data_IF_398361763623
#
_entry.id   IF_398361763623
#
_cell.length_a   1.000
_cell.length_b   1.000
_cell.length_c   1.000
_cell.angle_alpha   90.00
_cell.angle_beta   90.00
_cell.angle_gamma   90.00
#
_symmetry.space_group_name_H-M   'P 1'
#
loop_
_entity.id
_entity.type
_entity.pdbx_description
1 polymer ?
#
# COMPACT_ATOMS: atom_id res chain seq x y z
N UNK A 1 -13.21 -6.01 -12.19
CA UNK A 1 -13.22 -4.84 -11.04
C UNK A 1 -13.22 -5.54 -9.81
N UNK A 2 -12.52 -4.77 -9.14
CA UNK A 2 -12.00 -5.42 -7.39
C UNK A 2 -12.59 -4.84 -6.45
N UNK A 3 -13.25 -5.83 -5.28
CA UNK A 3 -14.15 -5.18 -4.24
C UNK A 3 -13.48 -3.31 -3.69
N UNK A 4 -12.08 -4.18 -3.29
CA UNK A 4 -11.04 -3.30 -2.84
C UNK A 4 -11.32 -1.85 -3.37
N UNK A 5 -11.65 -1.51 -4.73
CA UNK A 5 -11.73 -0.08 -5.02
C UNK A 5 -12.79 0.62 -4.62
N UNK A 6 -13.40 0.06 -3.79
CA UNK A 6 -15.11 0.64 -2.97
C UNK A 6 -14.69 0.99 -1.88
N UNK A 7 -13.30 0.05 -0.76
CA UNK A 7 -13.12 0.88 0.29
C UNK A 7 -12.27 1.28 0.85
N UNK A 8 -12.24 2.11 1.92
CA UNK A 8 -11.04 3.05 2.55
C UNK A 8 -9.72 2.48 2.22
N UNK A 9 -8.43 2.74 2.11
CA UNK A 9 -7.33 2.28 2.45
C UNK A 9 -6.67 2.27 3.81
N UNK A 10 -5.79 1.64 4.04
CA UNK A 10 -4.99 1.89 5.79
C UNK A 10 -4.51 3.17 5.54
N UNK A 11 -3.91 3.56 4.76
CA UNK A 11 -3.06 4.94 4.00
C UNK A 11 -3.71 6.30 3.86
N UNK A 12 -4.92 6.24 3.87
CA UNK A 12 -6.48 7.20 3.31
C UNK A 12 -7.13 7.54 4.86
N UNK A 13 -7.29 6.37 5.78
CA UNK A 13 -8.03 6.40 6.94
C UNK A 13 -6.79 6.62 7.55
N UNK A 14 -5.63 6.48 7.84
CA UNK A 14 -4.70 7.10 8.49
C UNK A 14 -4.39 8.79 8.37
N UNK A 15 -4.07 9.48 7.24
CA UNK A 15 -4.09 10.76 6.49
C UNK A 15 -5.19 11.46 7.29
N UNK A 16 -6.55 10.60 7.27
CA UNK A 16 -7.68 12.08 7.61
C UNK A 16 -8.31 11.59 8.53
N UNK A 17 -7.68 10.60 9.85
CA UNK A 17 -7.75 11.01 11.23
C UNK A 17 -8.95 9.95 11.43
N UNK A 18 -9.49 9.33 10.89
CA UNK A 18 -10.36 7.82 10.52
C UNK A 18 -10.37 6.72 11.58
N UNK A 19 -8.84 6.52 12.17
CA UNK A 19 -8.88 5.84 13.04
C UNK A 19 -8.02 6.51 14.68
N UNK A 20 -9.05 6.36 15.44
CA UNK A 20 -9.04 6.66 17.14
C UNK A 20 -7.82 5.77 17.02
N UNK A 21 -6.85 5.97 18.48
CA UNK A 21 -5.47 5.31 18.50
C UNK A 21 -5.24 5.43 20.13
N UNK A 22 -5.46 4.53 20.80
CA UNK A 22 -4.95 4.44 22.57
C UNK A 22 -4.70 3.56 23.17
N UNK A 23 -4.09 3.54 24.17
CA UNK A 23 -3.08 2.27 24.76
C UNK A 23 -1.71 2.80 25.22
N UNK A 24 -1.10 1.34 24.90
CA UNK A 24 0.32 2.00 25.03
C UNK A 24 1.31 2.30 24.42
N UNK A 25 2.18 3.64 24.30
CA UNK A 25 2.63 4.17 22.88
C UNK A 25 3.51 3.39 22.56
N UNK A 26 4.14 2.46 23.03
CA UNK A 26 5.51 1.61 22.40
C UNK A 26 4.93 0.50 21.27
N UNK A 27 3.76 -0.21 21.52
CA UNK A 27 3.12 -0.97 20.86
C UNK A 27 2.48 0.08 19.45
N UNK A 28 2.11 1.25 19.44
CA UNK A 28 1.17 2.28 18.94
C UNK A 28 2.57 2.31 17.62
N UNK A 29 3.64 2.92 18.18
CA UNK A 29 4.97 2.78 17.81
C UNK A 29 5.63 1.46 17.03
N UNK A 30 5.26 0.81 17.39
CA UNK A 30 5.61 -0.59 16.92
C UNK A 30 4.78 -1.08 15.61
N UNK A 31 3.28 -0.78 16.39
CA UNK A 31 2.23 -0.99 15.18
C UNK A 31 2.16 -0.16 13.58
N UNK A 32 2.63 1.14 14.07
CA UNK A 32 3.03 2.39 12.92
C UNK A 32 4.41 1.95 12.44
N UNK A 33 5.45 1.12 12.32
CA UNK A 33 6.38 0.64 11.94
C UNK A 33 5.83 -0.13 11.15
N UNK A 34 5.12 -1.26 12.06
CA UNK A 34 4.67 -2.40 10.79
C UNK A 34 3.75 -1.84 10.25
N UNK A 35 2.51 -1.26 10.04
CA UNK A 35 1.53 -0.91 9.08
C UNK A 35 2.55 -0.03 7.90
N UNK A 36 3.58 0.90 8.24
CA UNK A 36 4.59 1.94 7.22
C UNK A 36 5.38 1.28 6.69
N UNK A 37 6.12 -0.72 6.76
CA UNK A 37 6.76 -1.25 6.23
C UNK A 37 5.54 -1.82 5.53
N UNK A 38 4.43 -2.58 5.92
CA UNK A 38 3.57 -3.39 5.34
C UNK A 38 2.65 -2.57 3.95
N UNK A 39 2.43 -1.49 3.78
CA UNK A 39 1.66 -0.82 3.28
C UNK A 39 2.15 0.24 2.97
N UNK A 40 3.27 1.00 3.50
CA UNK A 40 3.89 2.25 2.90
C UNK A 40 5.47 2.16 2.59
N UNK A 41 5.91 0.89 2.33
CA UNK A 41 7.15 0.77 1.73
C UNK A 41 7.72 1.94 0.98
N UNK A 42 7.31 2.76 0.20
CA UNK A 42 7.61 3.37 -1.16
C UNK A 42 6.96 4.68 -0.53
N UNK A 43 7.81 6.00 -0.20
CA UNK A 43 7.47 7.39 -0.48
C UNK A 43 7.70 8.17 -1.79
N UNK A 44 6.56 8.41 -2.85
CA UNK A 44 6.51 8.71 -3.53
C UNK A 44 7.40 10.03 -3.75
N UNK A 45 7.38 11.00 -2.73
CA UNK A 45 7.44 12.16 -2.89
C UNK A 45 8.67 12.48 -2.57
N UNK A 46 9.46 11.65 -2.71
CA UNK A 46 11.24 11.46 -2.08
C UNK A 46 11.89 10.73 -3.70
N UNK A 47 10.82 10.63 -4.69
CA UNK A 47 11.28 10.46 -5.99
C UNK A 47 11.42 11.65 -6.66
N UNK A 48 12.72 11.72 -7.19
CA UNK A 48 13.38 12.41 -8.36
C UNK A 48 13.52 11.78 -9.80
N UNK A 49 12.63 12.26 -10.96
CA UNK A 49 12.78 11.42 -12.24
C UNK A 49 13.48 12.70 -12.84
N UNK A 50 14.90 13.07 -12.48
CA UNK A 50 15.39 13.99 -13.02
C UNK A 50 16.26 13.51 -14.13
N UNK A 51 16.35 13.23 -15.67
CA UNK A 51 16.75 13.27 -16.58
C UNK A 51 16.11 11.44 -17.86
N UNK A 52 15.38 11.34 -18.26
CA UNK A 52 14.83 10.19 -19.19
C UNK A 52 14.22 9.32 -18.66
N UNK A 53 14.21 7.91 -18.98
CA UNK A 53 13.82 6.74 -18.74
C UNK A 53 13.94 6.36 -17.02
N UNK A 54 15.07 7.22 -16.25
CA UNK A 54 15.88 6.85 -15.27
C UNK A 54 15.65 7.72 -13.81
N UNK A 55 15.05 7.49 -13.13
CA UNK A 55 15.12 7.98 -11.94
C UNK A 55 16.28 7.80 -10.71
N UNK A 56 17.09 8.61 -10.18
CA UNK A 56 17.63 8.50 -8.87
C UNK A 56 16.96 8.25 -7.56
N UNK A 57 17.38 7.43 -6.76
CA UNK A 57 17.00 7.52 -5.50
C UNK A 57 18.80 8.41 -4.71
N UNK A 58 18.06 9.14 -4.15
CA UNK A 58 18.46 9.31 -2.85
C UNK A 58 17.50 8.62 -2.17
N UNK A 59 18.65 7.38 -2.00
CA UNK A 59 17.94 6.72 -0.30
C UNK A 59 18.74 7.18 1.01
N UNK A 60 17.98 8.29 1.61
CA UNK A 60 18.03 8.63 3.05
C UNK A 60 17.94 7.81 3.57
N UNK A 61 19.48 6.65 3.76
CA UNK A 61 18.97 5.98 4.86
C UNK A 61 19.38 6.30 6.69
N UNK A 62 18.31 7.50 6.72
CA UNK A 62 17.56 8.25 8.17
C UNK A 62 16.29 8.25 8.22
N UNK A 63 15.87 7.30 7.21
CA UNK A 63 14.45 7.20 7.29
C UNK A 63 14.00 6.89 9.00
N UNK A 64 13.16 7.92 9.71
CA UNK A 64 12.37 8.13 10.83
C UNK A 64 11.31 7.21 10.45
N UNK A 65 10.88 5.96 11.62
CA UNK A 65 9.91 5.41 11.66
C UNK A 65 8.71 6.53 11.91
N UNK A 66 7.79 7.13 11.05
CA UNK A 66 6.90 7.57 10.93
C UNK A 66 5.93 7.62 11.99
N UNK A 67 5.40 7.51 12.83
CA UNK A 67 4.76 7.64 14.23
C UNK A 67 3.11 8.23 13.33
N UNK A 68 2.70 7.18 12.17
CA UNK A 68 1.80 7.36 11.57
C UNK A 68 0.33 7.80 12.83
N UNK A 69 0.23 6.63 13.23
CA UNK A 69 -0.85 6.74 14.77
C UNK A 69 -0.27 7.76 15.92
N UNK A 70 0.64 8.16 15.89
CA UNK A 70 0.40 9.30 17.13
C UNK A 70 0.24 10.57 17.14
N UNK A 71 0.16 10.59 15.58
CA UNK A 71 -1.13 11.92 15.34
C UNK A 71 -2.73 11.72 14.96
N UNK A 72 -3.32 10.23 15.35
CA UNK A 72 -4.51 9.90 15.35
C UNK A 72 -5.12 10.47 16.58
N UNK A 73 -6.31 10.53 16.61
CA UNK A 73 -7.33 11.09 17.48
C UNK A 73 -7.14 10.44 18.61
N UNK A 74 -7.15 10.36 19.85
CA UNK A 74 -7.09 9.81 20.81
C UNK A 74 -8.56 9.59 21.31
N UNK A 75 -9.52 10.21 20.99
CA UNK A 75 -10.61 10.66 21.45
C UNK A 75 -11.71 9.32 20.13
N UNK A 76 -12.68 8.34 20.56
CA UNK A 76 -13.54 7.88 19.56
C UNK A 76 -14.58 8.20 19.56
N UNK A 77 -15.19 9.47 20.18
CA UNK A 77 -16.37 10.03 20.36
C UNK A 77 -16.35 11.48 18.88
N UNK A 78 -15.34 11.15 18.03
CA UNK A 78 -15.19 12.35 17.05
C UNK A 78 -15.97 11.72 15.83
N UNK A 79 -16.72 13.02 15.37
CA UNK A 79 -17.94 12.66 14.28
C UNK A 79 -17.29 11.55 12.99
N UNK A 80 -15.90 11.80 13.13
CA UNK A 80 -14.85 11.41 11.70
C UNK A 80 -14.06 10.26 11.97
N UNK A 81 -14.57 9.76 12.94
CA UNK A 81 -13.77 8.45 13.75
C UNK A 81 -14.53 7.06 12.99
N UNK A 82 -14.08 6.47 12.15
CA UNK A 82 -14.42 4.75 11.82
C UNK A 82 -13.95 3.80 12.61
N UNK A 83 -12.47 4.13 13.07
CA UNK A 83 -12.30 2.79 13.68
C UNK A 83 -11.62 3.45 14.90
N UNK A 84 -11.77 2.64 15.64
CA UNK A 84 -11.07 2.53 16.77
C UNK A 84 -10.09 1.54 17.18
N UNK A 85 -8.39 1.82 17.41
CA UNK A 85 -8.00 0.51 17.95
C UNK A 85 -7.14 1.33 19.29
N UNK A 86 -7.75 0.45 20.16
CA UNK A 86 -7.37 0.23 21.64
C UNK A 86 -6.06 -0.87 22.25
N UNK A 87 -4.79 -0.72 21.97
CA UNK A 87 -3.67 -1.08 22.70
C UNK A 87 -3.49 -1.07 24.04
N UNK A 88 -4.39 -0.62 25.04
CA UNK A 88 -3.89 -1.41 26.06
C UNK A 88 -4.78 -1.96 26.85
N UNK A 89 -3.34 -3.16 27.65
CA UNK A 89 -4.23 -4.25 28.10
C UNK A 89 -5.08 -5.12 26.96
N UNK A 90 -6.00 -5.28 26.56
CA UNK A 90 -6.49 -6.17 26.16
C UNK A 90 -6.48 -5.32 24.05
N UNK A 91 -5.47 -6.06 23.23
CA UNK A 91 -5.88 -4.93 22.31
C UNK A 91 -7.30 -5.56 21.43
N UNK A 92 -7.60 -4.10 21.23
CA UNK A 92 -9.10 -4.43 20.47
C UNK A 92 -9.35 -3.58 19.10
N UNK A 93 -10.12 -3.55 18.28
CA UNK A 93 -10.00 -3.04 16.77
C UNK A 93 -12.20 -2.74 17.11
N UNK A 94 -12.48 -1.55 17.22
CA UNK A 94 -14.18 -1.78 16.68
C UNK A 94 -14.16 -0.67 15.65
N UNK A 95 -15.42 -1.07 14.94
CA UNK A 95 -15.79 0.07 14.15
C UNK A 95 -16.86 0.62 14.32
N UNK A 96 -16.81 2.42 14.20
CA UNK A 96 -17.97 3.18 14.13
C UNK A 96 -18.87 3.08 13.14
N UNK A 97 -19.79 3.05 13.37
CA UNK A 97 -20.55 2.53 12.07
C UNK A 97 -21.99 3.74 12.50
N UNK A 98 -21.87 4.99 12.07
CA UNK A 98 -22.82 6.12 12.30
C UNK A 98 -24.52 5.80 11.00
N UNK A 99 -24.95 5.13 12.38
CA UNK A 99 -26.56 4.70 11.46
C UNK A 99 -27.89 4.94 12.65
N UNK A 100 -28.74 5.57 11.46
CA UNK A 100 -30.14 5.52 12.57
C UNK A 100 -30.38 5.23 13.39
N UNK A 101 -30.14 3.75 13.94
CA UNK A 101 -29.98 2.78 14.93
C UNK A 101 -28.81 3.15 15.58
N UNK A 102 -29.32 2.82 17.62
CA UNK A 102 -28.44 3.32 18.39
C UNK A 102 -27.29 2.44 18.87
N UNK A 103 -27.03 1.18 17.59
CA UNK A 103 -26.14 0.76 17.85
C UNK A 103 -24.69 1.10 16.40
N UNK A 104 -24.17 2.09 17.18
CA UNK A 104 -23.12 2.35 16.14
C UNK A 104 -21.73 1.78 16.03
N UNK A 105 -21.66 0.76 17.40
CA UNK A 105 -20.11 0.25 17.96
C UNK A 105 -20.88 -1.46 17.43
N UNK A 106 -19.53 -1.62 17.08
CA UNK A 106 -19.40 -2.82 16.43
C UNK A 106 -17.93 -3.50 16.57
N UNK A 107 -17.42 -4.58 17.60
CA UNK A 107 -16.46 -4.98 18.07
C UNK A 107 -15.72 -6.04 17.00
N UNK A 108 -14.28 -5.39 15.78
CA UNK A 108 -14.02 -6.15 15.13
C UNK A 108 -13.05 -7.45 15.08
N UNK A 109 -12.00 -7.37 16.50
CA UNK A 109 -10.68 -7.86 17.01
C UNK A 109 -11.13 -7.69 18.47
N UNK A 110 -10.32 -8.61 19.31
CA UNK A 110 -9.65 -8.76 20.17
C UNK A 110 -8.64 -9.87 20.49
N UNK A 111 -7.64 -9.04 21.10
CA UNK A 111 -6.35 -10.53 21.63
C UNK A 111 -5.81 -9.72 23.13
N UNK A 112 -5.72 -10.81 24.04
CA UNK A 112 -4.69 -10.12 25.27
C UNK A 112 -3.02 -9.10 24.63
N UNK A 113 -2.86 -8.67 25.23
CA UNK A 113 -1.38 -8.04 25.30
C UNK A 113 -0.47 -8.88 25.77
N UNK A 114 -1.13 -9.87 26.82
CA UNK A 114 0.07 -10.91 27.48
C UNK A 114 0.53 -12.06 26.21
N UNK A 115 -0.18 -11.84 24.69
CA UNK A 115 0.42 -12.95 23.87
C UNK A 115 1.35 -12.47 22.59
N UNK A 116 2.49 -11.92 23.45
CA UNK A 116 3.60 -10.94 23.02
C UNK A 116 4.35 -11.66 21.77
N UNK A 117 4.33 -12.87 22.40
CA UNK A 117 5.41 -14.16 21.38
C UNK A 117 4.11 -13.80 20.54
N UNK A 118 3.09 -13.67 19.68
CA UNK A 118 2.95 -13.58 18.37
C UNK A 118 1.92 -11.85 18.02
N UNK A 119 2.95 -10.84 18.26
CA UNK A 119 2.87 -9.67 18.15
C UNK A 119 2.43 -9.12 16.38
N UNK A 120 3.74 -9.89 16.17
CA UNK A 120 3.66 -9.31 14.13
C UNK A 120 2.51 -9.86 13.71
N UNK A 121 1.46 -11.47 14.19
CA UNK A 121 0.47 -12.12 13.77
C UNK A 121 -1.15 -11.00 14.13
N UNK A 122 -0.57 -10.33 15.36
CA UNK A 122 -1.76 -9.41 16.05
C UNK A 122 -1.84 -8.16 14.40
N UNK A 123 -0.33 -7.82 14.76
CA UNK A 123 -0.50 -6.42 13.83
C UNK A 123 -0.98 -6.56 12.44
N UNK A 124 -0.74 -7.88 11.68
CA UNK A 124 -0.94 -8.40 10.32
C UNK A 124 -2.41 -8.73 10.12
N UNK A 125 -3.01 -9.23 11.37
CA UNK A 125 -4.36 -9.71 11.02
C UNK A 125 -5.08 -7.82 11.64
N UNK A 126 -4.73 -7.08 12.45
CA UNK A 126 -5.50 -6.09 12.25
C UNK A 126 -4.73 -4.81 10.70
N UNK A 127 -4.00 -5.31 10.20
CA UNK A 127 -4.02 -4.49 9.14
C UNK A 127 -4.93 -5.13 8.14
N UNK A 128 -5.11 -6.53 8.08
CA UNK A 128 -5.44 -6.94 6.99
C UNK A 128 -7.44 -6.51 7.35
N UNK A 129 -7.77 -6.68 8.55
CA UNK A 129 -8.87 -5.90 8.89
C UNK A 129 -9.37 -4.38 8.42
N UNK A 130 -8.59 -3.67 8.47
CA UNK A 130 -8.21 -2.38 7.95
C UNK A 130 -8.52 -2.42 6.31
N UNK A 131 -7.70 -2.88 5.81
CA UNK A 131 -6.95 -3.16 4.34
C UNK A 131 -8.31 -3.97 3.50
N UNK A 132 -8.81 -4.45 4.24
CA UNK A 132 -9.97 -5.57 3.42
C UNK A 132 -11.59 -4.93 4.24
N UNK A 133 -11.45 -4.03 4.99
CA UNK A 133 -12.85 -3.73 5.76
C UNK A 133 -14.26 -3.51 5.15
N UNK A 134 -14.98 -4.90 5.18
CA UNK A 134 -16.19 -4.45 4.07
C UNK A 134 -17.08 -3.68 5.04
N UNK A 135 -17.08 -2.66 5.99
CA UNK A 135 -18.26 -2.09 7.27
C UNK A 135 -18.61 -0.73 6.00
N UNK A 136 -17.34 -0.13 5.35
CA UNK A 136 -17.88 1.39 4.85
C UNK A 136 -18.07 1.03 3.22
N UNK A 137 -18.27 1.28 2.19
CA UNK A 137 -18.15 1.39 0.45
C UNK A 137 -18.65 2.41 0.21
N UNK A 138 -17.50 3.61 -0.22
CA UNK A 138 -17.47 4.50 -1.69
C UNK A 138 -18.89 4.29 -2.64
N UNK A 139 -20.11 4.56 -2.46
CA UNK A 139 -21.31 4.73 -3.71
C UNK A 139 -21.12 5.56 -4.35
N UNK A 140 -21.23 4.83 -5.53
CA UNK A 140 -20.69 5.13 -7.34
C UNK A 140 -21.33 6.09 -7.36
N UNK A 141 -23.12 6.40 -6.56
CA UNK A 141 -24.20 7.11 -7.41
C UNK A 141 -23.38 8.35 -6.63
N UNK A 142 -23.47 8.94 -5.78
CA UNK A 142 -23.40 9.89 -4.78
C UNK A 142 -21.90 9.93 -4.50
N UNK A 143 -21.16 9.39 -4.41
CA UNK A 143 -19.67 9.41 -4.38
C UNK A 143 -19.46 9.47 -2.68
N UNK A 144 -20.03 8.88 -2.35
CA UNK A 144 -19.59 9.46 -0.49
C UNK A 144 -19.63 7.98 -0.11
N UNK A 145 -18.81 7.92 1.17
CA UNK A 145 -18.67 6.91 1.90
C UNK A 145 -19.97 6.57 2.98
N UNK A 146 -20.42 5.03 2.66
CA UNK A 146 -21.44 5.09 3.37
C UNK A 146 -21.56 3.66 4.01
N UNK A 147 -22.03 3.73 4.95
CA UNK A 147 -22.79 2.12 5.88
C UNK A 147 -22.50 0.97 5.06
N UNK A 148 -22.16 -0.44 5.21
CA UNK A 148 -22.75 -1.76 3.95
C UNK A 148 -24.22 -1.79 4.22
N UNK A 149 -24.58 -2.03 4.75
CA UNK A 149 -25.88 -1.91 5.53
C UNK A 149 -26.81 -1.50 4.23
N UNK A 150 -26.44 0.07 3.94
CA UNK A 150 -27.38 1.09 3.04
C UNK A 150 -26.83 0.64 1.80
N UNK A 151 -25.88 -0.12 1.13
CA UNK A 151 -25.60 -0.26 -0.44
C UNK A 151 -26.01 -1.58 -0.94
N UNK A 152 -26.70 -1.52 -1.98
CA UNK A 152 -27.02 -2.69 -2.93
C UNK A 152 -25.87 -3.26 -3.45
N UNK A 153 -25.28 -4.64 -3.11
CA UNK A 153 -23.84 -4.83 -3.48
C UNK A 153 -24.42 -6.02 -4.88
N UNK A 154 -25.30 -6.15 -5.35
CA UNK A 154 -25.83 -6.86 -6.36
C UNK A 154 -24.83 -7.01 -7.88
N UNK A 155 -23.96 -5.66 -7.70
CA UNK A 155 -23.21 -5.23 -8.44
C UNK A 155 -22.02 -4.44 -8.01
N UNK A 156 -21.96 -2.94 -8.44
CA UNK A 156 -21.24 -1.67 -8.47
C UNK A 156 -22.34 -1.15 -6.74
N UNK A 157 -21.04 -0.74 -6.01
CA UNK A 157 -21.83 -0.37 -4.62
C UNK A 157 -22.73 0.79 -4.68
N UNK A 158 -23.73 1.25 -5.01
CA UNK A 158 -24.72 1.79 -4.67
C UNK A 158 -25.57 2.28 -3.76
N UNK A 159 -25.59 3.31 -2.86
CA UNK A 159 -27.08 3.11 -2.00
C UNK A 159 -28.02 2.29 -2.60
N UNK A 160 -28.84 1.46 -1.73
CA UNK A 160 -30.13 1.40 -1.40
C UNK A 160 -30.94 2.50 -1.84
N UNK A 161 -32.25 2.29 -2.64
CA UNK A 161 -33.28 3.56 -3.04
C UNK A 161 -33.33 4.37 -2.35
N UNK A 162 -32.92 6.15 -2.75
CA UNK A 162 -33.37 6.88 -2.04
C UNK A 162 -32.61 7.62 -0.82
N UNK A 163 -31.40 6.24 -0.56
CA UNK A 163 -30.14 6.56 1.15
C UNK A 163 -29.67 7.72 0.37
N UNK A 164 -28.79 7.66 -1.07
CA UNK A 164 -28.17 8.67 -1.56
C UNK A 164 -28.46 10.22 -0.84
N UNK A 165 -29.46 10.36 -0.64
CA UNK A 165 -30.31 11.76 -0.29
C UNK A 165 -31.06 11.73 1.11
N UNK A 166 -31.35 10.44 2.10
CA UNK A 166 -31.67 10.50 2.96
C UNK A 166 -30.98 10.01 4.32
N UNK A 167 -29.87 9.14 4.07
CA UNK A 167 -29.15 8.55 5.29
C UNK A 167 -28.21 9.27 5.26
N UNK A 168 -27.30 9.07 6.79
CA UNK A 168 -26.07 9.32 7.76
C UNK A 168 -25.08 9.17 6.46
N UNK A 169 -24.20 10.01 6.37
CA UNK A 169 -22.86 9.49 5.66
C UNK A 169 -21.44 9.59 6.60
N UNK A 170 -20.80 8.98 6.37
CA UNK A 170 -19.57 9.36 7.01
C UNK A 170 -19.02 10.34 6.90
N UNK A 171 -18.14 11.36 7.78
CA UNK A 171 -17.30 12.03 6.92
C UNK A 171 -15.99 11.77 7.09
N UNK A 172 -15.93 11.47 5.47
CA UNK A 172 -14.61 10.95 5.23
C UNK A 172 -14.29 11.17 3.69
N UNK A 173 -13.63 12.31 2.92
CA UNK A 173 -12.98 12.39 1.89
C UNK A 173 -12.49 11.31 1.05
N UNK A 174 -13.70 10.90 -0.40
CA UNK A 174 -13.81 9.64 -0.64
C UNK A 174 -12.86 10.18 -1.90
N UNK A 175 -12.23 11.55 -2.43
CA UNK A 175 -11.53 12.21 -3.66
C UNK A 175 -10.19 11.93 -3.28
N UNK A 176 -9.45 12.03 -1.95
CA UNK A 176 -8.25 11.48 -1.50
C UNK A 176 -8.14 9.75 -1.12
N UNK A 177 -9.05 8.92 -1.45
CA UNK A 177 -8.30 7.76 -1.82
C UNK A 177 -7.60 7.34 -2.62
N UNK A 178 -6.38 6.86 -2.63
CA UNK A 178 -5.39 6.65 -3.45
C UNK A 178 -5.64 5.03 -3.71
N UNK A 179 -5.98 5.18 -5.08
CA UNK A 179 -6.51 3.57 -5.35
C UNK A 179 -5.41 2.89 -6.61
N UNK A 180 -4.70 3.43 -7.11
CA UNK A 180 -3.76 3.60 -7.98
C UNK A 180 -2.20 3.53 -7.75
N UNK A 181 -1.40 3.97 -6.34
CA UNK A 181 -0.22 3.77 -6.21
C UNK A 181 -0.38 2.59 -5.22
N UNK A 182 0.84 1.49 -5.71
CA UNK A 182 1.13 0.53 -5.31
C UNK A 182 1.66 0.61 -3.88
N UNK A 183 1.27 0.36 -2.63
CA UNK A 183 1.52 -0.16 -1.43
C UNK A 183 2.73 -0.84 -0.89
N UNK A 184 2.55 -1.81 -1.83
CA UNK A 184 3.24 -3.20 -1.80
C UNK A 184 4.80 -3.60 -2.44
N UNK A 185 5.13 -4.29 -2.04
CA UNK A 185 6.92 -5.14 -2.81
C UNK A 185 6.43 -5.36 -3.49
N UNK A 186 5.81 -4.91 -5.11
CA UNK A 186 5.48 -5.48 -5.89
C UNK A 186 6.68 -5.62 -7.27
N UNK A 187 6.94 -6.61 -8.16
CA UNK A 187 8.34 -6.16 -8.73
C UNK A 187 7.84 -5.02 -9.29
N UNK A 188 6.67 -4.76 -10.27
CA UNK A 188 6.31 -3.45 -10.77
C UNK A 188 5.57 -2.67 -10.04
N UNK A 189 5.88 -1.60 -9.61
CA UNK A 189 5.45 -0.31 -9.15
C UNK A 189 4.94 0.76 -9.63
N UNK A 190 3.92 1.12 -8.92
CA UNK A 190 2.48 2.33 -9.62
C UNK A 190 2.42 3.43 -8.66
N UNK A 191 2.69 4.69 -9.15
CA UNK A 191 2.91 6.42 -8.73
C UNK A 191 2.13 6.99 -9.28
N UNK A 192 1.42 7.88 -8.94
CA UNK A 192 1.00 9.03 -9.01
C UNK A 192 1.78 10.13 -9.29
N UNK A 193 2.12 10.86 -10.31
CA UNK A 193 3.78 11.79 -10.39
C UNK A 193 2.71 12.84 -10.97
N UNK A 194 2.67 14.53 -10.66
CA UNK A 194 2.13 15.31 -10.87
C UNK A 194 1.22 15.43 -12.34
N UNK A 195 1.36 14.79 -13.64
CA UNK A 195 0.04 14.99 -14.29
C UNK A 195 -0.23 13.49 -15.25
N UNK A 196 0.50 12.56 -14.35
CA UNK A 196 0.60 11.04 -15.14
C UNK A 196 0.82 9.92 -14.02
N UNK A 197 0.30 9.06 -14.20
CA UNK A 197 0.66 7.45 -13.41
C UNK A 197 1.44 6.66 -13.89
N UNK A 198 2.65 6.54 -13.47
CA UNK A 198 4.05 6.15 -14.22
C UNK A 198 3.94 4.14 -13.42
N UNK A 199 4.11 3.08 -14.20
CA UNK A 199 4.36 1.60 -14.05
C UNK A 199 6.03 1.63 -14.08
N UNK A 200 6.94 1.30 -12.99
CA UNK A 200 8.01 1.09 -13.18
C UNK A 200 8.48 0.20 -11.80
N UNK A 201 9.86 -0.05 -12.09
CA UNK A 201 10.12 -1.05 -11.05
C UNK A 201 11.75 -0.55 -10.68
N UNK A 202 11.99 -0.95 -9.35
CA UNK A 202 13.42 -0.53 -8.59
C UNK A 202 14.49 -1.44 -10.03
N UNK A 203 15.48 -0.89 -9.94
CA UNK A 203 16.61 -1.40 -10.89
C UNK A 203 17.97 -0.80 -10.16
N UNK A 204 18.88 -1.86 -10.73
CA UNK A 204 20.14 -1.29 -10.78
C UNK A 204 21.27 -0.95 -11.62
N UNK A 205 21.45 0.34 -12.04
CA UNK A 205 22.25 0.57 -13.21
C UNK A 205 23.98 0.37 -13.35
N UNK A 206 24.53 0.17 -14.00
CA UNK A 206 25.75 0.42 -13.95
C UNK A 206 26.82 0.60 -14.92
N UNK A 207 26.39 2.43 -14.77
CA UNK A 207 27.25 3.18 -16.08
C UNK A 207 28.87 2.74 -16.07
N UNK A 208 28.95 2.03 -15.03
CA UNK A 208 30.30 1.36 -15.07
C UNK A 208 30.54 0.37 -14.18
N UNK A 209 31.35 -0.97 -14.36
CA UNK A 209 31.87 -2.19 -14.15
C UNK A 209 32.04 -1.99 -12.32
N UNK A 210 32.37 -1.09 -11.65
CA UNK A 210 32.81 -1.01 -10.69
C UNK A 210 31.81 0.26 -9.75
N UNK A 211 30.62 0.17 -10.48
CA UNK A 211 30.09 1.83 -9.31
C UNK A 211 28.62 1.55 -10.19
N UNK A 212 27.91 1.47 -9.46
CA UNK A 212 26.54 0.71 -9.35
C UNK A 212 25.49 1.73 -8.79
N UNK A 213 24.30 2.10 -9.35
CA UNK A 213 23.09 3.05 -8.68
C UNK A 213 22.12 2.31 -8.69
N UNK A 214 21.40 2.57 -7.41
CA UNK A 214 19.67 2.36 -7.29
C UNK A 214 19.13 3.44 -8.29
N UNK A 215 18.05 2.74 -8.81
CA UNK A 215 17.09 3.86 -9.48
C UNK A 215 15.75 2.98 -9.51
N UNK A 216 15.06 3.69 -11.12
CA UNK A 216 14.18 3.61 -11.27
C UNK A 216 13.94 3.16 -12.91
N UNK A 217 13.41 2.27 -13.43
CA UNK A 217 12.80 1.96 -14.67
C UNK A 217 11.33 2.33 -15.19
N UNK A 218 10.82 2.92 -15.56
CA UNK A 218 9.79 3.22 -16.06
C UNK A 218 9.42 2.32 -17.70
N UNK A 219 8.17 1.80 -17.02
CA UNK A 219 8.01 0.61 -17.95
C UNK A 219 7.04 1.22 -18.78
N UNK A 220 5.89 1.70 -18.03
CA UNK A 220 5.06 2.81 -19.16
C UNK A 220 4.14 3.92 -18.27
N UNK A 221 3.18 4.63 -19.45
CA UNK A 221 3.13 5.58 -18.51
C UNK A 221 1.55 5.71 -19.03
N UNK A 222 0.24 6.22 -17.73
CA UNK A 222 -0.44 6.69 -18.69
C UNK A 222 -1.15 8.18 -18.10
N UNK A 223 -2.63 8.58 -18.94
CA UNK A 223 -2.53 9.80 -18.12
C UNK A 223 -3.56 9.66 -16.85
N UNK A 224 -3.78 10.71 -15.90
CA UNK A 224 -4.55 11.06 -15.00
C UNK A 224 -5.85 10.70 -14.70
N UNK A 225 -6.56 10.25 -16.22
CA UNK A 225 -7.64 9.96 -16.67
C UNK A 225 -8.16 8.59 -16.42
N UNK A 226 -7.06 8.11 -16.17
CA UNK A 226 -6.66 6.49 -16.29
C UNK A 226 -7.47 5.37 -15.46
N UNK A 227 -8.30 4.90 -15.31
CA UNK A 227 -9.27 4.43 -14.35
C UNK A 227 -8.45 3.06 -13.69
N UNK A 228 -8.69 3.06 -12.11
CA UNK A 228 -7.60 1.75 -11.38
C UNK A 228 -7.59 0.73 -12.33
N UNK A 229 -8.93 0.03 -13.33
CA UNK A 229 -8.82 -1.23 -13.90
C UNK A 229 -7.69 -0.91 -14.90
N UNK A 230 -8.03 0.28 -15.89
CA UNK A 230 -6.51 0.16 -16.89
C UNK A 230 -5.53 0.41 -16.28
N UNK A 231 -4.86 0.31 -15.51
CA UNK A 231 -3.93 0.44 -14.11
C UNK A 231 -3.08 -0.51 -14.24
N UNK A 232 -4.46 -1.56 -13.25
CA UNK A 232 -3.84 -2.71 -13.34
C UNK A 232 -3.82 -4.24 -14.27
N UNK A 233 -4.83 -3.77 -15.83
CA UNK A 233 -4.88 -4.35 -16.66
C UNK A 233 -3.13 -4.33 -17.25
N UNK A 234 -2.96 -2.85 -17.30
CA UNK A 234 -1.31 -2.58 -17.91
C UNK A 234 -0.33 -3.60 -17.05
N UNK A 235 -0.49 -3.23 -15.67
CA UNK A 235 0.40 -3.77 -14.52
C UNK A 235 0.42 -5.41 -15.14
N UNK A 236 -0.87 -6.25 -14.77
CA UNK A 236 -0.42 -7.16 -15.30
C UNK A 236 -0.02 -7.89 -16.45
N UNK A 237 -0.54 -6.96 -17.60
CA UNK A 237 0.44 -7.39 -18.77
C UNK A 237 2.07 -7.41 -18.66
N UNK A 238 2.40 -5.99 -18.28
CA UNK A 238 4.26 -5.93 -17.53
C UNK A 238 4.15 -6.80 -16.95
N UNK A 239 3.51 -7.31 -15.83
CA UNK A 239 3.87 -8.68 -15.29
C UNK A 239 4.44 -9.84 -15.64
N UNK A 240 3.37 -10.13 -16.68
CA UNK A 240 3.29 -11.21 -17.92
C UNK A 240 4.82 -11.10 -18.46
N UNK A 241 4.66 -10.28 -19.01
CA UNK A 241 6.07 -9.86 -19.71
C UNK A 241 7.31 -9.86 -19.29
N UNK A 242 7.18 -9.63 -17.81
CA UNK A 242 7.86 -9.77 -16.47
C UNK A 242 9.65 -11.28 -17.04
N UNK A 243 10.68 -10.61 -16.75
CA UNK A 243 11.33 -12.23 -17.07
C UNK A 243 11.92 -12.67 -15.62
N UNK A 244 11.17 -11.94 -14.61
CA UNK A 244 11.51 -12.32 -13.21
C UNK A 244 10.17 -12.67 -12.42
N UNK A 245 10.32 -13.61 -11.31
CA UNK A 245 11.58 -13.98 -10.90
C UNK A 245 12.15 -15.27 -11.88
N UNK A 246 13.69 -15.02 -11.93
CA UNK A 246 14.10 -16.11 -12.93
C UNK A 246 15.31 -16.72 -12.20
N UNK A 247 16.05 -18.28 -13.00
CA UNK A 247 17.25 -18.80 -12.42
C UNK A 247 18.30 -18.20 -12.85
N UNK A 248 19.60 -17.89 -12.05
CA UNK A 248 20.64 -17.24 -12.63
C UNK A 248 21.26 -18.79 -13.38
N UNK A 249 22.04 -17.90 -14.59
CA UNK A 249 22.62 -18.74 -15.63
C UNK A 249 23.50 -19.47 -14.91
N UNK A 250 24.24 -19.00 -14.08
CA UNK A 250 25.04 -20.25 -13.73
C UNK A 250 24.91 -21.04 -12.01
N UNK A 251 24.21 -20.40 -10.86
CA UNK A 251 23.87 -21.25 -9.78
C UNK A 251 22.44 -21.57 -9.92
N UNK A 252 21.37 -21.50 -10.66
CA UNK A 252 20.20 -22.22 -10.68
C UNK A 252 19.48 -21.31 -9.68
N UNK A 253 19.56 -20.71 -8.88
CA UNK A 253 19.19 -19.49 -7.62
C UNK A 253 18.05 -18.88 -8.21
N UNK A 254 16.89 -18.15 -7.63
CA UNK A 254 15.90 -17.80 -7.97
C UNK A 254 16.25 -15.82 -7.83
N UNK A 255 16.64 -15.52 -8.62
CA UNK A 255 16.75 -14.01 -8.90
C UNK A 255 15.79 -13.42 -8.75
N UNK A 256 14.90 -11.72 -8.22
CA UNK A 256 14.09 -10.99 -8.35
C UNK A 256 14.15 -10.01 -8.92
N UNK A 257 14.04 -9.15 -10.10
CA UNK A 257 13.93 -7.83 -10.45
C UNK A 257 13.64 -6.87 -8.93
N UNK A 258 14.76 -6.36 -8.58
CA UNK A 258 13.56 -5.60 -7.27
C UNK A 258 14.79 -5.41 -6.36
N UNK A 259 15.98 -6.70 -5.94
CA UNK A 259 16.58 -6.90 -5.01
C UNK A 259 17.86 -6.18 -5.30
N UNK A 260 17.86 -4.93 -6.04
CA UNK A 260 19.17 -4.42 -6.84
C UNK A 260 19.66 -4.94 -8.12
N UNK A 261 19.34 -5.86 -8.62
CA UNK A 261 19.87 -6.80 -9.61
C UNK A 261 19.25 -6.76 -11.45
N UNK A 262 18.98 -5.48 -11.99
CA UNK A 262 18.40 -5.53 -12.83
C UNK A 262 19.35 -5.43 -14.23
N UNK A 263 20.32 -5.49 -14.07
CA UNK A 263 21.52 -5.35 -14.96
C UNK A 263 22.61 -6.46 -15.30
N UNK A 264 22.39 -7.32 -14.55
CA UNK A 264 23.17 -8.76 -14.83
C UNK A 264 22.64 -9.30 -16.01
N UNK A 265 22.58 -9.08 -16.81
CA UNK A 265 21.76 -9.98 -18.25
C UNK A 265 23.07 -9.95 -18.86
N UNK A 266 23.24 -11.18 -19.10
CA UNK A 266 24.78 -10.93 -20.26
C UNK A 266 24.06 -10.95 -21.16
N UNK A 267 24.30 -9.57 -21.79
CA UNK A 267 23.69 -8.81 -23.35
C UNK A 267 24.40 -10.08 -24.24
N UNK A 268 25.59 -10.26 -24.63
CA UNK A 268 25.89 -11.80 -25.26
C UNK A 268 25.01 -12.79 -25.45
N UNK A 269 24.26 -13.57 -24.50
CA UNK A 269 23.20 -14.50 -24.38
C UNK A 269 21.86 -14.22 -24.04
N UNK A 270 21.79 -12.98 -24.02
CA UNK A 270 20.17 -12.80 -22.67
C UNK A 270 20.22 -13.18 -21.78
N UNK A 271 21.27 -14.18 -20.80
CA UNK A 271 20.64 -14.47 -19.38
C UNK A 271 21.02 -13.86 -18.36
N UNK A 272 20.30 -13.92 -17.04
CA UNK A 272 19.88 -13.75 -16.19
C UNK A 272 20.56 -14.81 -15.23
N UNK A 273 21.80 -13.58 -14.39
CA UNK A 273 23.24 -14.19 -13.53
C UNK A 273 22.91 -13.12 -12.17
N UNK A 274 22.76 -14.08 -11.09
CA UNK A 274 22.99 -13.57 -9.91
C UNK A 274 24.06 -12.75 -9.23
N UNK A 275 23.99 -11.85 -8.49
CA UNK A 275 25.22 -11.11 -8.16
C UNK A 275 25.84 -11.52 -7.81
N UNK A 276 26.43 -12.68 -7.00
CA UNK A 276 27.45 -13.42 -6.55
C UNK A 276 28.34 -14.05 -7.54
N UNK A 277 27.38 -14.61 -8.93
CA UNK A 277 28.09 -15.59 -10.12
C UNK A 277 28.14 -14.34 -11.10
N UNK A 278 28.00 -12.53 -11.02
CA UNK A 278 28.32 -11.61 -11.94
C UNK A 278 29.38 -11.37 -11.18
N UNK A 279 29.96 -11.37 -10.05
CA UNK A 279 31.39 -11.14 -9.21
C UNK A 279 32.46 -12.23 -9.54
N UNK A 280 32.02 -12.66 -9.43
CA UNK A 280 32.86 -14.44 -9.78
C UNK A 280 33.26 -14.84 -11.45
N UNK A 281 31.98 -14.66 -12.08
CA UNK A 281 32.28 -14.67 -13.85
C UNK A 281 33.07 -13.28 -14.70
N UNK A 282 32.21 -12.07 -14.12
CA UNK A 282 32.19 -10.89 -15.10
C UNK A 282 33.05 -9.73 -14.67
N UNK A 283 33.57 -9.92 -12.94
CA UNK A 283 34.23 -9.43 -12.01
C UNK A 283 33.53 -7.83 -11.92
N UNK A 284 32.41 -7.79 -11.68
CA UNK A 284 31.57 -6.72 -11.03
C UNK A 284 31.58 -6.58 -9.98
N UNK A 285 31.53 -5.20 -9.24
CA UNK A 285 32.59 -5.05 -8.05
C UNK A 285 31.00 -3.98 -7.50
N UNK A 286 29.90 -4.71 -6.14
CA UNK A 286 28.99 -3.57 -5.37
C UNK A 286 29.69 -2.88 -4.29
#
# INVERSE_FOLDING_TARGET
>A
MVKTDYIPTVKTLIDQGAIAVSGNEELIRELSEFIYFKGFHFNVSELNFDCGNLGYLEIDDRYNCSELLSKSPRSSQSIGVLYSLDLSGKISLTVHRNNDQRDNLQLMFVANAGDIEHRETVFKKIYDLLDNSEYFYVCQQCNQLVDSRLIDISGIPVCAADSCTGTYKQTFDVNQIDRVTSSRFDEIRVAIFEDEIRLFNSTTFWPHPHECHSGYAIKATLPLSASPAEVRELKTKIESEHKYPADCFYCKGEVHEGMGMSRLVNDSIEAITCYACATEHHGVIY
#
